data_IF_928431707745
#
_entry.id   IF_928431707745
#
_cell.length_a   1.000
_cell.length_b   1.000
_cell.length_c   1.000
_cell.angle_alpha   90.00
_cell.angle_beta   90.00
_cell.angle_gamma   90.00
#
_symmetry.space_group_name_H-M   'P 1'
#
loop_
_entity.id
_entity.type
_entity.pdbx_description
1 polymer ?
#
# COMPACT_ATOMS: atom_id res chain seq x y z
N UNK A 1 6.54 -1.19 28.95
CA UNK A 1 6.53 -1.49 27.37
C UNK A 1 7.40 -1.94 26.59
N UNK A 2 7.24 -2.57 25.90
CA UNK A 2 8.20 -3.37 25.12
C UNK A 2 8.16 -2.99 23.22
N UNK A 3 9.64 -2.46 22.83
CA UNK A 3 9.35 -1.40 21.78
C UNK A 3 10.59 -1.94 20.89
N UNK A 4 10.11 -2.75 19.58
CA UNK A 4 11.25 -3.07 19.11
C UNK A 4 11.74 -2.33 17.35
N UNK A 5 13.12 -1.81 17.38
CA UNK A 5 13.52 -0.84 16.25
C UNK A 5 14.05 -1.96 15.04
N UNK A 6 13.65 -1.87 14.01
CA UNK A 6 14.06 -2.96 13.00
C UNK A 6 14.61 -1.70 11.96
N UNK A 7 16.14 -2.18 11.90
CA UNK A 7 16.53 -1.33 10.56
C UNK A 7 17.04 -2.34 9.34
N UNK A 8 17.31 -1.85 8.44
CA UNK A 8 17.89 -2.56 7.09
C UNK A 8 18.28 -1.95 6.03
N UNK A 9 19.81 -1.93 5.83
CA UNK A 9 20.28 -1.07 4.68
C UNK A 9 20.78 -2.19 3.49
N UNK A 10 20.41 -1.56 2.22
CA UNK A 10 19.96 -2.28 0.88
C UNK A 10 21.85 -2.30 0.72
N UNK A 11 22.46 -3.38 0.37
CA UNK A 11 24.02 -4.11 0.38
C UNK A 11 24.28 -2.87 -1.00
N UNK A 12 25.20 -1.95 -0.75
CA UNK A 12 26.01 -1.12 -1.69
C UNK A 12 25.26 -0.18 -2.22
N UNK A 13 24.49 0.49 -1.45
CA UNK A 13 23.27 1.49 -1.34
C UNK A 13 23.70 2.47 -0.73
N UNK A 14 24.21 3.85 -0.93
CA UNK A 14 25.18 4.85 -0.61
C UNK A 14 24.45 5.60 0.57
N UNK A 15 23.16 5.37 0.29
CA UNK A 15 22.36 6.00 1.58
C UNK A 15 21.90 5.07 2.63
N UNK A 16 22.79 5.42 3.56
CA UNK A 16 22.28 4.60 4.82
C UNK A 16 20.97 5.00 5.47
N UNK A 17 20.11 3.35 5.19
CA UNK A 17 19.03 3.86 5.34
C UNK A 17 18.05 3.74 6.35
N UNK A 18 18.62 3.28 7.83
CA UNK A 18 17.84 3.83 9.04
C UNK A 18 18.78 3.39 10.64
N UNK A 19 19.74 2.47 10.28
CA UNK A 19 20.52 2.37 11.63
C UNK A 19 20.31 4.02 12.99
N UNK A 20 20.78 4.75 12.46
CA UNK A 20 21.05 6.04 13.05
C UNK A 20 19.62 6.06 13.53
N UNK A 21 18.86 6.39 12.68
CA UNK A 21 16.81 6.93 12.82
C UNK A 21 16.67 5.95 14.47
N UNK A 22 16.79 4.60 13.70
CA UNK A 22 16.23 3.08 14.55
C UNK A 22 16.97 3.65 16.34
N UNK A 23 18.44 3.92 16.08
CA UNK A 23 19.21 3.76 17.35
C UNK A 23 18.47 5.38 18.37
N UNK A 24 18.28 6.18 17.47
CA UNK A 24 17.91 7.65 18.02
C UNK A 24 16.16 7.11 18.47
N UNK A 25 15.57 6.69 17.89
CA UNK A 25 14.07 5.86 17.93
C UNK A 25 14.52 5.39 19.86
N UNK A 26 15.26 4.16 19.73
CA UNK A 26 15.20 3.52 21.38
C UNK A 26 15.79 4.40 22.11
N UNK A 27 16.36 5.48 21.80
CA UNK A 27 17.16 6.67 22.85
C UNK A 27 17.41 5.94 24.04
N UNK A 28 18.09 4.85 24.05
CA UNK A 28 19.02 4.11 25.37
C UNK A 28 17.47 3.77 26.61
N UNK A 29 16.63 3.98 26.10
CA UNK A 29 15.18 4.02 27.24
C UNK A 29 14.79 2.06 27.12
N UNK A 30 14.47 1.73 28.68
CA UNK A 30 14.22 0.57 29.09
C UNK A 30 13.24 -0.16 28.09
N UNK A 31 13.28 -1.24 27.77
CA UNK A 31 12.11 -1.87 27.45
C UNK A 31 12.35 -1.75 25.58
N UNK A 32 13.45 -1.12 25.33
CA UNK A 32 13.72 -0.84 24.03
C UNK A 32 14.53 -1.81 22.96
N UNK A 33 14.39 -2.61 22.28
CA UNK A 33 15.45 -3.43 21.52
C UNK A 33 15.55 -2.61 19.80
N UNK A 34 16.99 -2.86 19.37
CA UNK A 34 17.27 -2.47 17.90
C UNK A 34 17.81 -3.56 17.40
N UNK A 35 17.13 -3.97 16.27
CA UNK A 35 17.68 -5.15 15.43
C UNK A 35 17.92 -4.67 14.06
N UNK A 36 18.99 -5.18 13.51
CA UNK A 36 19.45 -5.07 12.43
C UNK A 36 19.26 -6.44 11.81
N UNK A 37 18.16 -6.13 10.10
CA UNK A 37 17.70 -7.34 8.81
C UNK A 37 18.57 -7.00 8.07
N UNK A 38 19.46 -8.12 7.38
CA UNK A 38 19.95 -8.69 6.44
C UNK A 38 18.98 -9.07 5.29
N UNK A 39 17.88 -9.71 5.85
CA UNK A 39 16.93 -10.75 4.69
C UNK A 39 15.57 -10.83 5.70
N UNK A 40 14.40 -11.66 5.13
CA UNK A 40 13.46 -11.96 5.55
C UNK A 40 13.34 -13.01 6.68
N UNK A 41 14.45 -13.89 6.69
CA UNK A 41 14.62 -14.97 7.60
C UNK A 41 15.33 -14.38 8.77
N UNK A 42 16.06 -13.07 9.31
CA UNK A 42 16.07 -12.44 10.46
C UNK A 42 14.69 -11.58 10.64
N UNK A 43 14.00 -10.99 10.02
CA UNK A 43 12.70 -10.56 10.92
C UNK A 43 11.79 -11.79 11.00
N UNK A 44 11.80 -13.34 10.79
CA UNK A 44 11.02 -14.31 10.93
C UNK A 44 12.11 -14.50 11.95
N UNK A 45 13.36 -14.85 12.65
CA UNK A 45 14.09 -14.81 14.18
C UNK A 45 14.24 -14.45 14.85
N UNK A 46 13.78 -12.79 14.96
CA UNK A 46 13.45 -11.31 15.70
C UNK A 46 12.11 -12.10 16.36
N UNK A 47 11.28 -12.41 15.31
CA UNK A 47 9.80 -12.65 15.85
C UNK A 47 9.70 -13.45 16.58
N UNK A 48 10.44 -14.93 16.16
CA UNK A 48 10.37 -15.82 17.07
C UNK A 48 11.10 -15.95 18.21
N UNK A 49 11.96 -15.22 18.11
CA UNK A 49 13.24 -14.97 19.56
C UNK A 49 11.87 -14.14 20.81
N UNK A 50 11.52 -13.54 20.30
CA UNK A 50 10.40 -12.69 21.30
C UNK A 50 9.69 -13.84 21.40
N UNK A 51 8.43 -13.83 20.38
CA UNK A 51 7.89 -15.42 20.83
C UNK A 51 8.28 -16.43 21.97
N UNK A 52 9.39 -17.05 22.02
CA UNK A 52 9.86 -18.08 22.81
C UNK A 52 10.36 -17.74 23.69
N UNK A 53 10.73 -16.64 23.94
CA UNK A 53 10.67 -15.42 25.39
C UNK A 53 10.02 -14.87 26.41
N UNK A 54 8.70 -15.58 25.43
CA UNK A 54 6.96 -15.10 26.10
C UNK A 54 6.80 -13.59 26.05
N UNK A 55 7.63 -12.95 25.78
CA UNK A 55 7.82 -11.45 25.63
C UNK A 55 6.24 -10.90 24.94
N UNK A 56 5.67 -9.83 24.97
CA UNK A 56 5.04 -8.76 24.34
C UNK A 56 5.14 -7.84 23.59
N UNK A 57 4.88 -7.26 22.12
CA UNK A 57 5.63 -6.01 21.98
C UNK A 57 4.43 -4.62 22.04
N UNK A 58 4.44 -3.86 22.47
CA UNK A 58 3.61 -2.94 22.28
C UNK A 58 3.63 -1.95 20.56
N UNK A 59 4.95 -1.92 20.35
CA UNK A 59 5.25 -1.48 19.17
C UNK A 59 6.28 -1.95 18.35
N UNK A 60 6.55 -1.61 16.83
CA UNK A 60 7.16 -2.41 16.41
C UNK A 60 7.54 -1.28 15.15
N UNK A 61 8.50 -0.70 14.47
CA UNK A 61 8.81 0.32 13.97
C UNK A 61 9.70 -0.19 12.71
N UNK A 62 10.08 -0.05 11.60
CA UNK A 62 10.93 -0.28 10.45
C UNK A 62 11.51 1.11 9.85
N UNK A 63 12.72 0.87 10.36
CA UNK A 63 13.63 2.04 9.70
C UNK A 63 14.43 1.12 8.24
N UNK A 64 13.30 1.60 7.28
CA UNK A 64 14.40 0.75 6.43
C UNK A 64 14.01 1.77 4.51
N UNK A 65 14.42 1.81 3.95
CA UNK A 65 13.70 2.42 2.37
C UNK A 65 12.54 2.07 2.37
N UNK A 66 11.76 2.52 1.26
CA UNK A 66 10.45 1.07 1.43
C UNK A 66 10.06 1.65 -0.71
N UNK A 67 9.26 1.52 -0.99
CA UNK A 67 8.61 1.65 -2.28
C UNK A 67 6.59 1.01 -1.82
N UNK A 68 5.59 1.91 -2.42
CA UNK A 68 4.40 1.43 -2.84
C UNK A 68 4.38 -0.32 -2.74
N UNK A 69 4.04 -0.47 -1.31
CA UNK A 69 3.45 -2.12 -0.61
C UNK A 69 4.91 -3.12 -0.51
N UNK A 70 5.92 -2.17 -0.64
CA UNK A 70 6.92 -2.98 0.20
C UNK A 70 7.86 -2.14 1.21
N UNK A 71 8.75 -2.72 1.94
CA UNK A 71 10.07 -2.52 2.39
C UNK A 71 11.29 -2.90 2.16
N UNK A 72 12.63 -2.71 2.17
CA UNK A 72 13.74 -3.85 2.41
C UNK A 72 14.23 -4.22 3.49
N UNK A 73 14.81 -5.24 3.79
CA UNK A 73 15.02 -6.07 4.47
C UNK A 73 16.51 -6.62 4.37
N UNK A 74 16.76 -5.60 3.85
CA UNK A 74 18.94 -5.88 2.72
C UNK A 74 18.47 -6.65 1.40
N UNK A 75 19.17 -7.72 1.90
CA UNK A 75 18.93 -8.64 0.43
C UNK A 75 17.78 -8.89 -0.10
N UNK A 76 16.48 -9.17 0.80
CA UNK A 76 15.11 -9.34 0.29
C UNK A 76 14.58 -7.79 0.84
N UNK A 77 12.87 -8.29 0.41
CA UNK A 77 12.07 -7.44 0.85
C UNK A 77 10.85 -8.10 1.04
N UNK A 78 9.99 -7.23 2.14
CA UNK A 78 8.77 -7.61 2.73
C UNK A 78 7.84 -7.01 1.95
N UNK A 79 6.48 -7.67 1.20
CA UNK A 79 5.88 -6.84 0.31
C UNK A 79 4.63 -7.88 0.26
N UNK A 80 3.66 -7.73 -0.51
CA UNK A 80 2.43 -8.40 -0.28
C UNK A 80 2.48 -10.29 -0.92
N UNK A 81 3.65 -9.82 -1.50
CA UNK A 81 4.23 -11.78 -2.35
C UNK A 81 4.16 -12.50 -0.78
N UNK A 82 4.69 -12.19 -0.11
CA UNK A 82 5.35 -13.00 0.89
C UNK A 82 5.57 -12.82 2.40
N UNK A 83 4.26 -11.68 3.05
CA UNK A 83 3.59 -11.12 3.82
C UNK A 83 2.86 -12.80 4.36
N UNK A 84 2.10 -13.50 3.21
CA UNK A 84 1.69 -15.03 3.86
C UNK A 84 2.85 -15.58 4.56
N UNK A 85 4.38 -15.38 4.82
CA UNK A 85 5.45 -16.26 5.30
C UNK A 85 5.40 -16.07 6.76
N UNK A 86 4.96 -14.79 7.25
CA UNK A 86 4.45 -14.58 8.70
C UNK A 86 3.45 -15.23 9.64
N UNK A 87 2.63 -15.92 8.63
CA UNK A 87 1.13 -15.89 9.26
C UNK A 87 1.43 -17.74 9.37
N UNK A 88 0.74 -18.03 10.44
CA UNK A 88 0.55 -19.35 10.78
C UNK A 88 1.80 -20.07 12.19
N UNK A 89 2.66 -18.76 12.07
CA UNK A 89 3.95 -19.15 13.13
C UNK A 89 3.12 -19.15 15.02
N UNK A 90 2.46 -18.39 14.63
CA UNK A 90 2.13 -17.79 15.98
C UNK A 90 2.51 -16.24 16.51
N UNK A 91 2.95 -15.30 15.72
CA UNK A 91 3.59 -14.39 15.72
C UNK A 91 2.24 -13.35 16.13
N UNK A 92 1.25 -13.45 15.80
CA UNK A 92 -0.02 -12.78 15.88
C UNK A 92 0.13 -12.43 17.68
N UNK A 93 0.35 -13.55 18.61
CA UNK A 93 0.23 -13.68 19.95
C UNK A 93 1.07 -12.64 20.33
N UNK A 94 2.19 -12.55 19.87
CA UNK A 94 3.62 -11.69 20.68
C UNK A 94 3.51 -10.28 20.83
N UNK A 95 1.86 -9.80 20.05
CA UNK A 95 1.74 -8.14 19.79
C UNK A 95 0.73 -8.42 21.23
N UNK A 96 0.44 -6.81 22.20
CA UNK A 96 -0.40 -6.29 22.97
C UNK A 96 -1.57 -6.12 22.12
N UNK A 97 -2.30 -5.97 22.94
CA UNK A 97 -3.87 -5.50 22.55
C UNK A 97 -3.41 -3.79 22.43
N UNK A 98 -3.95 -3.28 21.17
CA UNK A 98 -3.86 -1.80 20.57
C UNK A 98 -2.12 -1.42 20.50
N UNK A 99 -1.25 -2.62 20.29
CA UNK A 99 0.00 -2.57 19.01
C UNK A 99 0.20 -1.57 18.26
N UNK A 100 1.35 -1.04 17.97
CA UNK A 100 1.66 -0.61 16.96
C UNK A 100 2.74 -1.14 15.78
N UNK A 101 2.26 -0.95 14.89
CA UNK A 101 3.47 -1.16 13.78
C UNK A 101 3.64 0.26 12.68
N UNK A 102 4.89 0.49 12.73
CA UNK A 102 5.04 1.78 12.16
C UNK A 102 6.33 1.13 11.23
N UNK A 103 5.83 1.70 9.30
CA UNK A 103 6.71 1.84 8.66
C UNK A 103 7.13 3.17 8.13
N UNK A 104 8.59 3.45 8.76
CA UNK A 104 9.20 4.80 8.74
C UNK A 104 9.59 5.03 7.31
N UNK A 105 9.71 4.05 6.07
CA UNK A 105 10.06 3.92 5.10
C UNK A 105 9.44 4.81 3.92
N UNK A 106 9.85 5.31 2.73
CA UNK A 106 9.11 6.13 1.67
C UNK A 106 8.15 5.24 1.25
N UNK A 107 7.11 6.07 0.85
CA UNK A 107 6.01 5.33 -0.12
C UNK A 107 5.49 4.27 0.53
N UNK A 108 5.50 3.58 1.49
CA UNK A 108 5.21 2.71 1.92
C UNK A 108 3.36 1.93 1.69
N UNK A 109 2.89 3.61 1.89
CA UNK A 109 1.41 3.32 1.95
C UNK A 109 0.71 4.05 0.54
N UNK A 110 1.53 4.05 -0.30
CA UNK A 110 1.26 4.78 -1.41
C UNK A 110 0.57 3.66 -2.92
N UNK A 111 -0.59 4.20 -3.23
CA UNK A 111 -1.84 3.71 -4.26
C UNK A 111 -2.34 2.56 -3.37
N UNK A 112 -3.26 2.26 -4.13
CA UNK A 112 -3.60 0.95 -4.03
C UNK A 112 -2.94 -0.60 -3.43
N UNK A 113 -1.68 -0.82 -3.81
CA UNK A 113 -0.68 -1.92 -3.40
C UNK A 113 -0.52 -1.54 -1.90
N UNK A 114 -0.29 -0.59 -1.40
CA UNK A 114 0.64 0.08 -0.51
C UNK A 114 -0.45 0.19 0.73
N UNK A 115 -1.73 0.18 0.23
CA UNK A 115 -2.81 -0.05 1.07
C UNK A 115 -3.31 -1.30 1.87
N UNK A 116 -3.03 -2.21 0.71
CA UNK A 116 -3.52 -3.54 0.69
C UNK A 116 -2.11 -3.89 1.81
N UNK A 117 -1.13 -3.71 1.17
CA UNK A 117 0.17 -4.06 2.03
C UNK A 117 -0.09 -3.33 3.51
N UNK A 118 -0.66 -2.74 4.09
CA UNK A 118 -0.67 -1.82 5.50
C UNK A 118 -1.90 -3.62 5.78
N UNK A 119 -2.89 -3.45 5.18
CA UNK A 119 -3.64 -4.51 5.73
C UNK A 119 -3.47 -5.81 5.92
N UNK A 120 -2.33 -6.05 5.19
CA UNK A 120 -1.88 -7.77 5.13
C UNK A 120 -1.45 -8.28 6.31
N UNK A 121 0.17 -6.57 6.67
CA UNK A 121 0.54 -7.10 7.91
C UNK A 121 -0.32 -6.83 9.06
N UNK A 122 -1.07 -5.92 9.37
CA UNK A 122 -2.44 -5.91 9.96
C UNK A 122 -2.58 -6.97 10.73
N UNK A 123 -3.31 -7.55 9.46
CA UNK A 123 -4.49 -9.10 9.69
C UNK A 123 -3.05 -10.25 10.11
N UNK A 124 -2.00 -10.30 9.47
CA UNK A 124 -0.66 -11.70 9.69
C UNK A 124 -0.43 -11.40 11.12
N UNK A 125 -0.44 -10.24 11.97
CA UNK A 125 0.90 -9.80 13.06
C UNK A 125 -0.28 -9.45 14.16
N UNK A 126 -1.50 -8.92 14.16
CA UNK A 126 -2.65 -8.21 15.05
C UNK A 126 -3.39 -8.65 15.14
N UNK A 127 -4.01 -9.83 14.68
CA UNK A 127 -5.33 -10.47 14.72
C UNK A 127 -6.04 -11.29 15.66
N UNK A 128 -4.88 -11.57 16.48
CA UNK A 128 -5.08 -12.21 17.61
C UNK A 128 -5.46 -11.15 18.74
N UNK A 129 -5.15 -9.42 19.03
CA UNK A 129 -5.56 -8.91 19.65
C UNK A 129 -5.94 -7.39 19.20
N UNK A 130 -5.82 -7.35 17.93
CA UNK A 130 -5.69 -6.02 17.50
C UNK A 130 -4.77 -5.28 17.44
N UNK A 131 -4.96 -3.97 17.00
CA UNK A 131 -3.53 -2.88 17.04
C UNK A 131 -3.65 -2.01 15.85
N UNK A 132 -2.81 -1.58 15.40
CA UNK A 132 -2.48 -0.47 14.39
C UNK A 132 -1.19 -0.76 13.28
N UNK A 133 -1.26 -0.60 11.96
CA UNK A 133 -0.44 -0.57 11.04
C UNK A 133 0.00 0.85 10.58
N UNK A 134 1.21 1.23 10.66
CA UNK A 134 0.86 2.62 9.72
C UNK A 134 1.94 2.90 8.69
N UNK A 135 2.12 3.93 7.61
CA UNK A 135 2.79 4.02 6.72
C UNK A 135 2.78 5.22 5.96
N UNK A 136 4.01 5.82 5.35
CA UNK A 136 3.98 6.96 4.67
C UNK A 136 3.68 6.50 3.32
N UNK A 137 2.63 7.69 3.04
CA UNK A 137 2.61 7.39 1.26
C UNK A 137 2.93 8.92 0.33
N UNK A 138 3.99 9.00 0.85
CA UNK A 138 4.97 9.75 -0.02
C UNK A 138 6.46 9.75 0.44
N UNK A 139 7.70 10.43 0.15
CA UNK A 139 8.91 10.77 0.01
C UNK A 139 9.59 11.35 0.97
N UNK A 140 10.24 10.43 2.08
CA UNK A 140 10.45 11.14 2.95
C UNK A 140 12.13 11.72 2.93
N UNK A 141 11.96 13.12 3.34
CA UNK A 141 13.15 13.80 2.98
C UNK A 141 14.03 13.64 4.22
N UNK A 142 15.18 12.66 4.28
CA UNK A 142 16.24 12.56 5.35
C UNK A 142 16.78 14.22 5.12
N UNK A 143 16.86 14.36 7.02
CA UNK A 143 18.04 15.28 7.66
C UNK A 143 17.39 16.86 7.20
N UNK A 144 16.26 17.27 7.10
CA UNK A 144 16.29 18.48 6.67
C UNK A 144 16.54 19.23 7.82
N UNK A 145 17.50 19.72 8.94
CA UNK A 145 17.56 19.75 10.24
C UNK A 145 18.75 19.23 10.51
N UNK A 146 19.76 18.44 9.98
CA UNK A 146 20.63 17.82 10.82
C UNK A 146 20.43 16.88 12.25
N UNK A 147 18.93 16.29 12.32
CA UNK A 147 18.21 15.16 13.31
C UNK A 147 18.94 14.32 13.39
N UNK A 148 19.18 13.44 11.79
CA UNK A 148 19.07 12.10 11.29
C UNK A 148 17.56 11.18 11.59
N UNK A 149 16.64 12.28 11.69
CA UNK A 149 15.36 11.56 11.61
C UNK A 149 14.83 11.55 10.18
N UNK A 150 14.11 10.93 9.76
CA UNK A 150 13.25 10.58 8.71
C UNK A 150 11.96 11.69 8.83
N UNK A 151 11.67 12.45 8.06
CA UNK A 151 10.53 12.96 8.20
C UNK A 151 9.91 13.47 6.81
N UNK A 152 8.64 13.09 7.05
CA UNK A 152 7.83 12.63 5.45
C UNK A 152 6.61 14.11 5.21
N UNK A 153 7.48 15.16 4.98
CA UNK A 153 6.86 16.29 4.81
C UNK A 153 5.75 16.63 3.90
N UNK A 154 5.55 16.08 2.69
CA UNK A 154 4.78 15.93 1.88
C UNK A 154 3.90 14.23 2.01
N UNK A 155 2.91 13.84 2.20
CA UNK A 155 1.72 13.09 1.79
C UNK A 155 1.21 12.52 3.25
N UNK A 156 0.47 11.45 3.27
CA UNK A 156 -0.29 11.27 4.48
C UNK A 156 -0.07 10.01 5.27
N UNK A 157 -0.29 9.74 6.35
CA UNK A 157 -0.13 8.59 7.19
C UNK A 157 -1.77 7.58 6.91
N UNK A 158 -1.28 7.38 6.27
CA UNK A 158 -2.19 5.65 6.08
C UNK A 158 -2.67 4.74 7.07
N UNK A 159 -3.36 4.81 8.00
CA UNK A 159 -3.62 3.94 9.21
C UNK A 159 -4.54 2.44 8.82
N UNK A 160 -4.30 1.00 9.13
CA UNK A 160 -5.10 -0.13 9.08
C UNK A 160 -5.28 0.03 9.96
N UNK A 161 -6.61 0.03 11.07
CA UNK A 161 -6.68 -0.54 12.30
C UNK A 161 -7.35 -1.68 12.41
N UNK A 162 -6.59 -2.64 13.15
CA UNK A 162 -7.06 -3.80 13.53
C UNK A 162 -7.75 -4.39 14.50
N UNK A 163 -8.59 -5.03 14.46
CA UNK A 163 -9.89 -5.52 15.68
C UNK A 163 -9.46 -6.69 16.05
N UNK A 164 -9.81 -7.31 17.24
CA UNK A 164 -9.40 -8.82 17.67
C UNK A 164 -10.29 -9.65 16.52
N UNK A 165 -9.99 -10.78 15.72
CA UNK A 165 -10.51 -11.78 15.05
C UNK A 165 -10.08 -11.07 13.40
N UNK A 166 -9.28 -10.02 13.25
CA UNK A 166 -8.44 -9.81 12.08
C UNK A 166 -9.44 -8.89 11.15
N UNK A 167 -10.45 -8.23 11.96
CA UNK A 167 -11.34 -7.08 10.87
C UNK A 167 -10.57 -6.02 11.02
N UNK A 168 -10.82 -5.11 9.88
CA UNK A 168 -10.06 -3.71 9.77
C UNK A 168 -10.64 -2.98 9.24
N UNK A 169 -10.53 -1.66 9.74
CA UNK A 169 -10.64 -0.65 9.95
C UNK A 169 -9.70 0.78 8.75
N UNK A 170 -10.12 1.19 8.09
CA UNK A 170 -9.22 2.18 6.99
C UNK A 170 -9.23 3.44 7.59
N UNK A 171 -8.16 4.39 7.60
CA UNK A 171 -8.63 5.79 8.12
C UNK A 171 -6.93 6.31 7.46
N UNK A 172 -7.44 7.67 6.26
CA UNK A 172 -6.48 8.10 5.71
C UNK A 172 -6.36 7.36 4.32
N UNK A 173 -7.19 6.36 3.97
CA UNK A 173 -6.78 5.39 3.09
C UNK A 173 -7.95 5.75 2.04
N UNK A 174 -7.25 6.03 0.46
CA UNK A 174 -7.80 6.43 -0.42
C UNK A 174 -8.66 5.51 -1.88
N UNK A 175 -7.59 4.31 -1.98
CA UNK A 175 -7.63 3.22 -2.85
C UNK A 175 -8.69 2.01 -2.40
N UNK A 176 -9.02 1.74 -1.10
CA UNK A 176 -9.42 0.41 -0.61
C UNK A 176 -10.59 1.02 0.36
N UNK A 177 -11.52 1.80 -0.55
CA UNK A 177 -12.72 2.75 0.39
C UNK A 177 -13.50 2.27 -0.79
N UNK A 178 -14.08 1.18 -0.59
CA UNK A 178 -15.58 0.81 -1.73
C UNK A 178 -16.30 1.86 -2.18
N UNK A 179 -16.55 2.91 -1.05
CA UNK A 179 -17.61 4.39 -1.74
C UNK A 179 -16.80 4.84 -3.06
N UNK A 180 -15.64 5.07 -3.05
CA UNK A 180 -14.54 6.03 -4.11
C UNK A 180 -14.75 4.90 -5.15
N UNK A 181 -13.91 3.39 -5.05
CA UNK A 181 -14.21 2.84 -6.14
C UNK A 181 -15.76 2.79 -7.00
N UNK A 182 -16.57 3.06 -6.25
CA UNK A 182 -17.81 2.93 -7.21
C UNK A 182 -17.68 4.16 -7.71
N UNK A 183 -17.40 5.53 -7.23
CA UNK A 183 -17.71 6.82 -7.74
C UNK A 183 -16.67 6.87 -8.95
N UNK A 184 -15.66 6.09 -8.73
CA UNK A 184 -14.59 5.64 -9.86
C UNK A 184 -15.39 5.06 -11.35
N UNK A 185 -15.40 4.20 -10.81
CA UNK A 185 -16.57 3.30 -11.41
C UNK A 185 -17.44 4.45 -12.33
N UNK A 186 -18.35 4.92 -12.05
CA UNK A 186 -19.37 6.07 -12.69
C UNK A 186 -18.78 6.68 -13.33
N UNK A 187 -17.65 7.55 -12.49
CA UNK A 187 -16.94 8.10 -13.56
C UNK A 187 -16.15 7.84 -15.26
N UNK A 188 -15.25 6.47 -14.90
CA UNK A 188 -15.06 5.82 -15.99
C UNK A 188 -15.98 5.56 -17.16
N UNK A 189 -17.60 4.90 -16.32
CA UNK A 189 -18.83 4.59 -17.69
C UNK A 189 -19.05 5.50 -18.25
N UNK A 190 -19.50 6.88 -17.68
CA UNK A 190 -19.45 8.39 -17.90
C UNK A 190 -18.71 8.92 -19.09
N UNK A 191 -17.31 8.55 -18.64
CA UNK A 191 -16.28 8.70 -19.36
C UNK A 191 -16.33 8.18 -20.76
N UNK A 192 -16.41 6.79 -20.77
CA UNK A 192 -16.60 5.55 -21.54
C UNK A 192 -17.61 6.35 -22.64
N UNK A 193 -19.03 6.65 -22.24
CA UNK A 193 -20.19 7.06 -23.19
C UNK A 193 -20.02 7.79 -23.89
N UNK A 194 -18.74 8.91 -23.27
CA UNK A 194 -18.84 10.23 -24.15
C UNK A 194 -18.08 9.96 -25.05
N UNK A 195 -17.01 8.80 -24.88
CA UNK A 195 -16.18 8.45 -26.03
C UNK A 195 -17.05 7.52 -27.14
N UNK A 196 -17.79 6.62 -26.92
CA UNK A 196 -18.72 5.99 -27.81
C UNK A 196 -19.47 6.49 -28.45
N UNK A 197 -20.22 7.71 -28.13
CA UNK A 197 -21.03 9.27 -28.96
C UNK A 197 -20.11 9.82 -29.98
N UNK A 198 -18.97 9.81 -29.48
CA UNK A 198 -18.19 10.53 -30.24
C UNK A 198 -17.76 9.84 -31.74
N UNK A 199 -17.23 8.13 -31.54
CA UNK A 199 -16.91 7.27 -32.55
C UNK A 199 -17.96 7.20 -33.69
N UNK A 200 -16.99 7.06 -35.03
CA UNK A 200 -17.62 6.80 -36.32
C UNK A 200 -16.45 5.65 -36.35
N UNK A 201 -15.62 5.45 -35.58
CA UNK A 201 -14.00 4.83 -35.71
C UNK A 201 -14.21 3.60 -36.08
N UNK A 202 -12.45 3.10 -36.57
CA UNK A 202 -11.82 1.91 -37.05
C UNK A 202 -11.86 1.00 -36.29
N UNK A 203 -11.90 -0.58 -36.80
CA UNK A 203 -11.82 -1.30 -35.74
C UNK A 203 -10.68 -1.53 -34.42
N UNK A 204 -9.68 -1.00 -34.62
CA UNK A 204 -8.75 -1.06 -33.67
C UNK A 204 -9.14 -0.02 -31.93
N UNK A 205 -10.32 1.64 -32.19
CA UNK A 205 -10.72 1.96 -31.59
C UNK A 205 -11.88 0.93 -30.43
N UNK A 206 -12.52 0.46 -31.90
CA UNK A 206 -13.53 -0.52 -30.92
C UNK A 206 -13.35 -1.89 -30.38
N UNK A 207 -12.35 -2.22 -30.39
CA UNK A 207 -11.39 -2.92 -29.64
C UNK A 207 -11.38 -2.74 -28.63
N UNK A 208 -10.84 -1.50 -28.21
CA UNK A 208 -9.85 -0.74 -27.12
C UNK A 208 -11.29 -0.45 -26.17
N UNK A 209 -12.71 0.10 -26.67
CA UNK A 209 -13.77 0.39 -26.15
C UNK A 209 -13.87 -1.05 -25.28
N UNK A 210 -14.17 -2.20 -26.12
CA UNK A 210 -14.34 -3.69 -25.94
C UNK A 210 -13.62 -4.14 -24.40
N UNK A 211 -12.41 -3.46 -24.69
CA UNK A 211 -11.52 -4.03 -23.52
C UNK A 211 -12.07 -3.20 -22.47
N UNK A 212 -12.04 -1.99 -22.31
CA UNK A 212 -12.47 -1.13 -21.08
C UNK A 212 -13.78 -1.46 -20.70
N UNK A 213 -14.87 -1.77 -21.07
CA UNK A 213 -16.05 -2.53 -20.91
C UNK A 213 -15.89 -3.39 -20.13
N UNK A 214 -15.24 -4.48 -20.55
CA UNK A 214 -14.73 -5.78 -19.91
C UNK A 214 -14.08 -5.05 -18.68
N UNK A 215 -13.06 -4.94 -18.69
CA UNK A 215 -12.47 -4.28 -17.29
C UNK A 215 -13.75 -3.96 -16.17
N UNK A 216 -14.26 -3.01 -16.51
CA UNK A 216 -15.47 -2.38 -16.10
C UNK A 216 -16.27 -3.16 -14.98
N UNK A 217 -16.88 -4.54 -16.37
CA UNK A 217 -17.21 -5.56 -15.92
C UNK A 217 -16.93 -5.98 -14.71
N UNK A 218 -15.81 -6.44 -14.79
CA UNK A 218 -14.76 -7.64 -13.61
C UNK A 218 -14.88 -6.35 -12.40
N UNK A 219 -14.60 -4.93 -12.75
CA UNK A 219 -14.40 -4.23 -11.24
C UNK A 219 -15.57 -4.46 -10.47
N UNK A 220 -16.85 -4.59 -11.57
CA UNK A 220 -18.27 -4.63 -10.88
C UNK A 220 -18.51 -5.74 -9.96
N UNK A 221 -18.09 -6.88 -10.89
CA UNK A 221 -18.43 -8.40 -10.17
C UNK A 221 -17.22 -8.55 -8.73
N UNK A 222 -16.48 -7.38 -8.45
CA UNK A 222 -15.24 -7.82 -7.30
C UNK A 222 -15.86 -6.68 -6.27
N UNK A 223 -16.73 -6.43 -6.34
CA UNK A 223 -17.68 -5.31 -5.35
C UNK A 223 -18.38 -6.01 -4.82
N UNK A 224 -17.83 -6.13 -3.34
CA UNK A 224 -19.00 -6.16 -2.30
C UNK A 224 -20.38 -5.28 -2.04
N UNK A 225 -21.53 -6.68 -2.08
CA UNK A 225 -22.75 -6.08 -2.44
C UNK A 225 -23.42 -5.40 -1.10
N UNK A 226 -22.66 -3.88 -0.71
CA UNK A 226 -23.27 -2.99 0.69
C UNK A 226 -22.43 -3.72 1.93
N UNK A 227 -21.62 -4.77 1.65
CA UNK A 227 -20.74 -4.98 2.76
C UNK A 227 -19.85 -4.21 3.29
N UNK A 228 -19.31 -3.40 4.25
CA UNK A 228 -18.17 -3.59 4.57
C UNK A 228 -16.98 -4.13 4.63
N UNK A 229 -16.12 -3.79 4.19
CA UNK A 229 -14.95 -5.07 4.11
C UNK A 229 -14.45 -5.67 5.61
N UNK A 230 -14.76 -7.15 6.07
CA UNK A 230 -14.53 -7.57 7.23
C UNK A 230 -13.01 -8.34 7.33
N UNK A 231 -13.19 -8.96 5.83
CA UNK A 231 -11.92 -9.88 6.19
C UNK A 231 -11.00 -9.57 4.93
N UNK A 232 -9.83 -9.84 5.15
CA UNK A 232 -8.48 -9.53 4.13
C UNK A 232 -8.81 -10.01 2.97
N UNK A 233 -9.46 -10.94 2.28
CA UNK A 233 -9.74 -11.41 1.15
C UNK A 233 -10.58 -10.22 0.07
N UNK A 234 -11.74 -9.55 1.25
CA UNK A 234 -12.24 -8.95 0.20
C UNK A 234 -11.29 -7.47 0.20
N UNK A 235 -10.28 -6.91 0.93
CA UNK A 235 -8.97 -6.57 0.43
C UNK A 235 -8.26 -6.54 -0.80
N UNK A 236 -8.29 -7.71 -0.96
CA UNK A 236 -7.44 -8.25 -2.25
C UNK A 236 -8.45 -8.13 -3.29
N UNK A 237 -9.87 -8.46 -3.27
CA UNK A 237 -11.06 -8.59 -4.03
C UNK A 237 -10.79 -6.59 -4.32
N UNK A 238 -11.10 -5.88 -3.23
CA UNK A 238 -10.93 -4.32 -3.50
C UNK A 238 -9.67 -4.06 -4.74
N UNK A 239 -8.56 -4.52 -4.23
CA UNK A 239 -7.41 -4.14 -4.57
C UNK A 239 -7.17 -4.46 -5.96
N UNK A 240 -8.11 -5.53 -6.44
CA UNK A 240 -8.31 -6.45 -8.02
C UNK A 240 -9.23 -5.61 -8.28
N UNK A 241 -10.01 -4.49 -7.92
CA UNK A 241 -10.99 -3.68 -8.66
C UNK A 241 -10.55 -2.70 -8.41
N UNK A 242 -9.72 -1.55 -8.07
CA UNK A 242 -8.93 -0.70 -7.86
C UNK A 242 -7.49 -0.91 -9.65
N UNK A 243 -7.34 -1.97 -9.69
CA UNK A 243 -5.98 -2.83 -10.62
C UNK A 243 -6.52 -2.29 -12.24
N UNK A 244 -7.73 -3.22 -12.13
CA UNK A 244 -8.64 -3.05 -13.08
C UNK A 244 -9.39 -1.88 -13.51
N UNK A 245 -9.59 -0.99 -12.72
CA UNK A 245 -10.21 0.62 -13.08
C UNK A 245 -9.02 1.52 -13.36
N UNK A 246 -7.87 1.52 -13.05
CA UNK A 246 -6.79 1.79 -13.06
C UNK A 246 -6.08 1.79 -14.44
N UNK A 247 -6.84 0.73 -15.16
CA UNK A 247 -5.71 -0.10 -16.35
C UNK A 247 -7.16 0.80 -16.98
N UNK A 248 -8.19 0.48 -17.38
CA UNK A 248 -9.84 1.41 -17.95
C UNK A 248 -9.24 2.85 -17.82
N UNK A 249 -9.10 3.57 -16.95
CA UNK A 249 -8.96 4.90 -16.71
C UNK A 249 -7.85 5.39 -17.67
N UNK A 250 -6.66 4.79 -17.46
CA UNK A 250 -5.98 5.15 -18.49
C UNK A 250 -5.99 4.47 -19.80
N UNK A 251 -6.75 3.54 -20.41
CA UNK A 251 -6.76 3.42 -21.52
C UNK A 251 -7.79 4.45 -22.17
N UNK A 252 -8.98 5.38 -21.21
CA UNK A 252 -9.55 5.94 -21.50
C UNK A 252 -9.29 7.46 -21.58
N UNK A 253 -8.42 7.99 -20.55
CA UNK A 253 -7.42 9.11 -21.17
C UNK A 253 -6.75 8.82 -22.53
N UNK A 254 -6.06 7.93 -22.89
CA UNK A 254 -5.43 7.60 -23.97
C UNK A 254 -6.01 7.90 -25.44
N UNK A 255 -7.27 7.02 -25.38
CA UNK A 255 -8.38 7.12 -26.02
C UNK A 255 -9.10 8.78 -26.54
N UNK A 256 -9.27 9.02 -25.49
CA UNK A 256 -9.41 10.37 -25.25
C UNK A 256 -8.32 11.71 -26.14
N UNK A 257 -7.65 11.48 -25.83
CA UNK A 257 -6.04 12.37 -26.41
C UNK A 257 -5.98 11.60 -28.02
N UNK A 258 -6.22 10.39 -28.35
CA UNK A 258 -6.36 10.22 -29.71
C UNK A 258 -7.49 11.05 -30.32
N UNK A 259 -8.79 10.72 -30.21
CA UNK A 259 -9.62 11.47 -30.59
C UNK A 259 -9.41 13.09 -30.87
N UNK A 260 -8.93 13.84 -30.48
CA UNK A 260 -8.85 15.03 -29.55
C UNK A 260 -8.08 15.36 -30.75
N UNK A 261 -6.58 14.38 -31.08
CA UNK A 261 -5.50 15.00 -32.37
C UNK A 261 -6.60 14.42 -33.40
N UNK A 262 -7.16 13.55 -33.71
CA UNK A 262 -8.00 13.28 -34.75
C UNK A 262 -8.80 14.53 -35.01
N UNK A 263 -9.92 14.97 -34.11
CA UNK A 263 -10.48 16.38 -34.52
C UNK A 263 -9.68 17.42 -35.02
N UNK A 264 -8.29 17.85 -34.44
CA UNK A 264 -7.33 18.93 -34.99
C UNK A 264 -7.65 18.29 -36.55
N UNK A 265 -7.09 17.28 -37.10
CA UNK A 265 -6.46 16.63 -38.48
C UNK A 265 -7.57 17.28 -39.38
N UNK A 266 -8.90 17.22 -38.82
CA UNK A 266 -9.54 16.90 -39.70
C UNK A 266 -10.42 18.63 -40.15
N UNK A 267 -9.91 19.69 -39.10
CA UNK A 267 -10.16 21.28 -39.37
C UNK A 267 -8.93 21.12 -40.35
N UNK A 268 -9.40 20.93 -42.36
CA UNK A 268 -8.57 22.24 -43.12
C UNK A 268 -8.98 23.46 -42.98
N UNK A 269 -7.61 24.59 -43.49
CA UNK A 269 -7.80 25.48 -43.20
C UNK A 269 -8.29 25.90 -44.44
N UNK A 270 -9.51 26.71 -43.87
CA UNK A 270 -10.22 27.46 -45.07
C UNK A 270 -9.17 28.58 -46.53
N UNK A 271 -9.16 27.86 -47.56
CA UNK A 271 -8.18 28.25 -48.25
C UNK A 271 -8.53 29.84 -48.38
N UNK A 272 -7.74 30.67 -48.05
CA UNK A 272 -7.50 32.20 -48.68
C UNK A 272 -8.28 32.66 -49.68
#
# INVERSE_FOLDING_TARGET
MTTVHLWADIPGDWRPSGRRDAELHAGGQTGHSVARLTCLNDLIRVLRDIRDAGKQIDEMDFHTHGSAGSINLGRDRLNRSNTANLAGQGFENIFRAAARIIFWGCNVATGAIGELFLVGIGVVLLRARGGQVRGASAPGVRDVFLTGVQVHPTGRWKTAQVRPGGLVDLRNHEYLIPGRISGRIRAAETALAGVERRITGTPAIRGRIFRIRLRLAQVRSLQPAGARPRYFNLYQQLYSACSHLDWAERDLARLRIHLMGEAFRGVQPCAP
#
